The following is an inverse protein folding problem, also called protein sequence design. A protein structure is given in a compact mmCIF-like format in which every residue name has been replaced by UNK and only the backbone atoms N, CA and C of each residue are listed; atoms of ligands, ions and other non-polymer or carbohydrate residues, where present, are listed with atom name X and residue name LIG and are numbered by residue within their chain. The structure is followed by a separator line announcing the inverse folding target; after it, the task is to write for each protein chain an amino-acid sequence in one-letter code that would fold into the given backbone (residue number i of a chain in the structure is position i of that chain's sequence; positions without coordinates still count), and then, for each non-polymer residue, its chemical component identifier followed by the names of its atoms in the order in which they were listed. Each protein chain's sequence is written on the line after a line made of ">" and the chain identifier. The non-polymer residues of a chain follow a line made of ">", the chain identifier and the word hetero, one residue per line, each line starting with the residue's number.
data_IF_777515710725
#
_entry.id   IF_777515710725
#
_cell.length_a   1.000
_cell.length_b   1.000
_cell.length_c   1.000
_cell.angle_alpha   90.00
_cell.angle_beta   90.00
_cell.angle_gamma   90.00
#
_symmetry.space_group_name_H-M   'P 1'
#
loop_
_entity.id
_entity.type
_entity.pdbx_description
1 polymer ?
#
# COMPACT_ATOMS: atom_id res chain seq x y z
N UNK A 1 24.19 -35.92 -15.94
CA UNK A 1 23.50 -34.37 -16.09
C UNK A 1 24.62 -33.35 -15.44
N UNK A 2 24.98 -32.27 -16.26
CA UNK A 2 25.60 -31.26 -15.74
C UNK A 2 25.53 -30.33 -14.72
N UNK A 3 26.18 -29.92 -13.44
CA UNK A 3 25.50 -29.41 -12.55
C UNK A 3 25.10 -27.92 -12.87
N UNK A 4 23.84 -27.09 -11.89
CA UNK A 4 23.60 -25.86 -12.72
C UNK A 4 24.51 -25.30 -12.33
N UNK A 5 24.95 -24.56 -13.37
CA UNK A 5 25.50 -22.71 -13.04
C UNK A 5 24.53 -21.84 -12.66
N UNK A 6 24.63 -21.64 -11.53
CA UNK A 6 24.18 -20.00 -10.49
C UNK A 6 24.77 -18.79 -11.15
N UNK A 7 24.20 -18.00 -11.78
CA UNK A 7 24.56 -16.85 -11.78
C UNK A 7 23.72 -16.17 -11.21
N UNK A 8 24.15 -15.03 -10.36
CA UNK A 8 23.77 -13.64 -9.79
C UNK A 8 24.17 -12.17 -10.81
N UNK A 9 22.53 -11.76 -11.25
CA UNK A 9 22.06 -10.86 -12.07
C UNK A 9 22.88 -9.56 -11.85
N UNK A 10 23.46 -8.56 -12.24
CA UNK A 10 23.47 -7.27 -11.48
C UNK A 10 22.45 -6.53 -11.17
N UNK A 11 22.29 -5.93 -10.31
CA UNK A 11 21.36 -5.29 -9.26
C UNK A 11 20.29 -4.49 -10.11
N UNK A 12 20.64 -3.54 -11.22
CA UNK A 12 20.12 -2.42 -12.15
C UNK A 12 19.47 -3.63 -13.22
N UNK A 13 19.74 -4.90 -13.50
CA UNK A 13 18.75 -5.80 -14.29
C UNK A 13 17.88 -6.14 -13.70
N UNK A 14 17.56 -6.01 -12.41
CA UNK A 14 16.79 -6.87 -11.47
C UNK A 14 15.66 -6.32 -11.01
N UNK A 15 16.29 -4.51 -10.77
CA UNK A 15 15.81 -3.12 -9.69
C UNK A 15 14.51 -3.24 -10.57
N UNK A 16 13.99 -3.17 -11.50
CA UNK A 16 12.42 -3.05 -12.62
C UNK A 16 11.60 -3.67 -11.80
N UNK A 17 12.38 -4.80 -12.29
CA UNK A 17 11.78 -6.36 -11.93
C UNK A 17 11.10 -6.62 -10.41
N UNK A 18 12.54 -6.07 -9.44
CA UNK A 18 11.66 -6.09 -8.17
C UNK A 18 10.86 -5.24 -7.40
N UNK A 19 11.07 -3.88 -8.46
CA UNK A 19 9.86 -3.06 -8.01
C UNK A 19 8.53 -3.31 -8.50
N UNK A 20 7.97 -3.91 -9.77
CA UNK A 20 7.32 -4.18 -10.40
C UNK A 20 6.51 -5.56 -9.73
N UNK A 21 7.41 -6.49 -9.22
CA UNK A 21 7.03 -7.72 -8.14
C UNK A 21 5.95 -7.11 -6.59
N UNK A 22 6.86 -5.81 -6.41
CA UNK A 22 6.46 -5.05 -4.99
C UNK A 22 5.20 -4.37 -4.98
N UNK A 23 4.98 -4.02 -6.20
CA UNK A 23 3.00 -3.27 -6.73
C UNK A 23 2.23 -4.24 -6.82
N UNK A 24 2.43 -5.27 -7.74
CA UNK A 24 1.46 -5.99 -7.79
C UNK A 24 1.76 -6.70 -8.97
N UNK A 25 1.04 -7.66 -9.38
CA UNK A 25 0.64 -8.40 -10.28
C UNK A 25 0.24 -7.64 -11.61
N UNK A 26 0.98 -7.91 -12.94
CA UNK A 26 1.00 -6.52 -13.97
C UNK A 26 -0.48 -7.79 -15.00
N UNK A 27 -1.44 -7.41 -14.87
CA UNK A 27 -2.36 -7.80 -15.68
C UNK A 27 -3.10 -7.39 -16.94
N UNK A 28 -2.18 -5.92 -17.75
CA UNK A 28 -2.64 -5.84 -19.06
C UNK A 28 -1.17 -5.23 -19.47
N UNK A 29 -0.29 -5.53 -20.73
CA UNK A 29 0.33 -4.49 -20.89
C UNK A 29 0.43 -4.04 -22.51
N UNK A 30 0.73 -2.96 -22.63
CA UNK A 30 0.11 -2.09 -23.88
C UNK A 30 1.32 -2.29 -24.89
N UNK A 31 1.42 -2.21 -25.98
CA UNK A 31 2.38 -2.16 -27.19
C UNK A 31 3.38 -0.58 -26.76
N UNK A 32 3.44 0.25 -26.34
CA UNK A 32 4.18 1.01 -25.81
C UNK A 32 5.39 1.13 -24.34
N UNK A 33 4.69 -0.44 -23.84
CA UNK A 33 5.36 -0.31 -22.59
C UNK A 33 4.56 0.12 -21.53
N UNK A 34 3.50 0.49 -21.31
CA UNK A 34 2.68 0.96 -20.19
C UNK A 34 2.09 -0.34 -19.63
N UNK A 35 1.69 -0.25 -18.53
CA UNK A 35 0.80 -1.38 -17.54
C UNK A 35 0.06 -1.35 -16.56
N UNK A 36 -0.66 -2.26 -16.73
CA UNK A 36 -1.93 -2.25 -15.57
C UNK A 36 -1.21 -3.58 -14.69
N UNK A 37 -1.69 -2.73 -13.36
CA UNK A 37 -1.25 -3.44 -11.89
C UNK A 37 -2.71 -4.09 -11.38
N UNK A 38 -2.96 -4.95 -10.98
CA UNK A 38 -4.38 -5.70 -10.16
C UNK A 38 -3.66 -5.57 -9.20
N UNK A 39 -4.45 -4.72 -8.32
CA UNK A 39 -4.20 -4.25 -7.00
C UNK A 39 -5.56 -4.89 -5.94
N UNK A 40 -5.45 -6.13 -5.38
CA UNK A 40 -6.04 -5.73 -3.59
C UNK A 40 -5.94 -4.99 -2.77
N UNK A 41 -4.56 -4.81 -2.61
CA UNK A 41 -3.61 -4.31 -1.18
C UNK A 41 -2.67 -3.35 -2.05
N UNK A 42 -2.66 -2.10 -1.64
CA UNK A 42 -1.33 -1.40 -1.82
C UNK A 42 -0.74 -1.17 -0.55
N UNK A 43 0.58 -0.81 -0.69
CA UNK A 43 1.69 -0.94 0.58
C UNK A 43 2.06 0.63 0.26
N UNK A 44 1.45 1.46 0.84
CA UNK A 44 2.05 3.31 1.02
C UNK A 44 3.26 3.13 1.51
N UNK A 45 3.42 2.11 2.69
CA UNK A 45 4.91 3.04 3.58
C UNK A 45 5.24 1.15 4.21
N UNK A 46 6.75 1.39 4.63
CA UNK A 46 7.25 0.37 5.39
C UNK A 46 7.69 1.33 6.90
N UNK A 47 7.61 1.01 8.02
CA UNK A 47 8.74 1.85 8.69
C UNK A 47 8.62 0.64 9.86
N UNK A 48 9.88 -0.04 10.28
CA UNK A 48 10.75 -0.55 11.25
C UNK A 48 9.91 -1.89 11.11
N UNK A 49 9.14 -2.49 10.41
CA UNK A 49 8.47 -3.49 10.18
C UNK A 49 6.90 -3.23 10.65
N UNK A 50 6.52 -2.20 10.68
CA UNK A 50 4.75 -1.73 10.27
C UNK A 50 4.63 -1.22 8.86
N UNK A 51 3.87 -1.95 8.17
CA UNK A 51 3.24 -1.80 6.71
C UNK A 51 1.87 -1.10 6.70
N UNK A 52 2.26 -0.05 5.63
CA UNK A 52 0.70 0.80 6.05
C UNK A 52 0.28 0.46 4.62
N UNK A 53 -1.21 -0.12 4.30
CA UNK A 53 -1.47 -0.42 3.41
C UNK A 53 -2.85 0.57 2.86
N UNK A 54 -3.45 0.66 1.71
CA UNK A 54 -4.69 1.12 1.22
C UNK A 54 -5.50 0.03 0.70
N UNK A 55 -6.58 -0.64 0.56
CA UNK A 55 -7.19 -1.75 -0.05
C UNK A 55 -7.80 -0.88 -0.83
N UNK A 56 -7.61 -0.80 -2.43
CA UNK A 56 -8.69 -0.38 -3.54
C UNK A 56 -9.70 -0.70 -3.84
N UNK A 57 -10.79 -1.51 -2.78
CA UNK A 57 -12.19 -1.52 -3.19
C UNK A 57 -12.97 -2.09 -1.36
N UNK A 58 -12.36 -1.29 -0.77
CA UNK A 58 -13.20 -1.16 0.41
C UNK A 58 -13.97 -0.06 0.94
N UNK A 59 -14.99 -0.84 1.91
CA UNK A 59 -16.16 0.25 2.53
C UNK A 59 -16.28 0.90 2.72
N UNK A 60 -17.32 2.05 3.08
CA UNK A 60 -16.97 3.19 3.51
C UNK A 60 -16.43 3.47 5.30
N UNK A 61 -15.87 4.19 5.88
CA UNK A 61 -15.23 5.42 5.08
C UNK A 61 -13.46 5.05 4.84
N UNK A 62 -13.32 5.23 3.66
CA UNK A 62 -11.98 5.41 3.34
C UNK A 62 -11.12 5.35 3.94
N UNK A 63 -9.98 4.65 4.22
CA UNK A 63 -8.75 4.51 5.66
C UNK A 63 -7.98 3.35 4.71
N UNK A 64 -6.68 3.81 5.92
CA UNK A 64 -5.63 3.20 5.70
C UNK A 64 -5.52 2.65 6.56
N UNK A 65 -4.74 1.19 6.59
CA UNK A 65 -4.62 0.17 7.57
C UNK A 65 -2.72 0.25 8.02
N UNK A 66 -2.80 0.15 9.17
CA UNK A 66 -1.63 -0.42 9.75
C UNK A 66 -1.17 -1.61 10.40
N UNK A 67 0.06 -2.13 9.90
CA UNK A 67 -0.02 -3.96 9.90
C UNK A 67 1.05 -3.95 11.16
N UNK A 68 1.40 -4.80 11.90
CA UNK A 68 2.31 -4.99 12.99
C UNK A 68 2.60 -6.66 12.99
N UNK A 69 3.26 -7.29 13.46
CA UNK A 69 3.03 -8.86 13.51
C UNK A 69 2.26 -9.38 14.06
N UNK A 70 2.02 -8.66 15.11
CA UNK A 70 0.61 -9.16 15.90
C UNK A 70 -0.39 -8.01 15.82
N UNK A 71 -0.78 -7.57 15.28
CA UNK A 71 -1.79 -6.69 14.90
C UNK A 71 -1.96 -5.71 13.47
N UNK A 72 -3.32 -5.13 13.57
CA UNK A 72 -3.78 -4.74 12.46
C UNK A 72 -4.67 -3.34 13.44
N UNK A 73 -4.60 -2.28 12.81
CA UNK A 73 -5.41 -0.80 12.73
C UNK A 73 -5.94 -0.23 11.79
N UNK A 74 -6.86 0.42 11.68
CA UNK A 74 -7.78 1.34 10.20
C UNK A 74 -7.87 2.39 10.86
N UNK A 75 -7.52 3.32 10.02
CA UNK A 75 -7.75 4.84 10.14
C UNK A 75 -8.19 5.65 9.05
N UNK A 76 -9.39 6.67 9.59
CA UNK A 76 -9.99 7.08 8.03
C UNK A 76 -9.12 8.00 7.59
N UNK A 77 -9.16 8.32 6.67
CA UNK A 77 -8.52 9.30 5.74
C UNK A 77 -8.83 10.68 5.94
N UNK A 78 -10.23 10.80 5.95
CA UNK A 78 -10.91 12.01 6.14
C UNK A 78 -10.17 12.74 7.43
N UNK A 79 -10.34 12.31 8.28
CA UNK A 79 -9.83 12.98 9.87
C UNK A 79 -8.93 12.30 10.65
N UNK A 80 -8.26 10.98 10.17
CA UNK A 80 -7.01 10.18 11.11
C UNK A 80 -7.69 9.20 12.03
N UNK A 81 -9.01 9.42 12.40
CA UNK A 81 -9.75 8.55 13.38
C UNK A 81 -9.24 7.36 13.27
N UNK A 82 -9.23 6.73 14.44
CA UNK A 82 -8.78 5.09 14.06
C UNK A 82 -10.54 4.26 14.39
N UNK A 83 -10.72 3.43 12.99
CA UNK A 83 -11.62 3.28 12.85
C UNK A 83 -12.12 1.90 13.75
N UNK A 84 -11.08 1.14 13.72
CA UNK A 84 -10.68 -0.15 14.25
C UNK A 84 -9.33 -0.94 14.52
N UNK A 85 -8.96 -1.50 15.64
CA UNK A 85 -7.58 -1.88 16.16
C UNK A 85 -7.55 -3.07 16.83
N UNK A 86 -6.65 -4.07 16.37
CA UNK A 86 -6.26 -5.40 17.21
C UNK A 86 -4.81 -5.60 17.77
N UNK A 87 -4.97 -6.43 18.95
CA UNK A 87 -3.63 -6.73 19.07
C UNK A 87 -2.77 -5.37 19.90
N UNK A 88 -1.40 -5.62 19.52
CA UNK A 88 -0.48 -4.42 20.34
C UNK A 88 -0.82 -3.46 19.06
N UNK A 89 -1.35 -2.88 17.94
CA UNK A 89 -1.45 -2.08 17.42
C UNK A 89 -1.71 -0.49 18.07
N UNK A 90 -2.90 -0.83 19.33
CA UNK A 90 -3.13 0.03 19.69
C UNK A 90 -2.16 0.65 20.55
N UNK A 91 -1.17 0.52 20.48
CA UNK A 91 0.11 0.69 21.62
C UNK A 91 0.76 1.92 21.06
N UNK A 92 0.79 1.95 20.08
CA UNK A 92 0.95 2.66 18.47
C UNK A 92 0.34 3.79 18.34
N UNK A 93 -0.81 4.48 18.73
CA UNK A 93 -1.68 5.28 18.31
C UNK A 93 -1.39 6.68 18.26
N UNK A 94 -0.73 6.85 18.99
CA UNK A 94 0.04 8.13 19.06
C UNK A 94 0.89 8.71 17.72
N UNK A 95 1.68 7.57 17.49
CA UNK A 95 3.04 7.09 16.43
C UNK A 95 2.26 7.45 15.26
N UNK A 96 1.15 6.69 15.30
CA UNK A 96 0.32 6.55 13.67
C UNK A 96 -0.32 7.86 13.52
N UNK A 97 -1.01 8.48 14.60
CA UNK A 97 -1.30 9.98 14.85
C UNK A 97 -0.46 10.82 14.11
N UNK A 98 0.92 10.77 14.36
CA UNK A 98 2.07 11.76 14.16
C UNK A 98 2.23 11.47 12.72
N UNK A 99 2.58 10.25 12.03
CA UNK A 99 2.83 9.55 11.08
C UNK A 99 1.46 10.57 10.21
N UNK A 100 0.04 10.22 10.55
CA UNK A 100 -0.67 10.75 9.56
C UNK A 100 -0.91 12.13 9.46
N UNK A 101 -0.45 12.87 10.23
CA UNK A 101 -0.53 14.63 10.47
C UNK A 101 0.43 14.96 9.26
N UNK A 102 2.12 14.15 9.36
CA UNK A 102 3.01 14.33 8.48
C UNK A 102 2.75 14.13 6.83
N UNK A 103 2.08 12.91 6.79
CA UNK A 103 1.64 12.38 5.56
C UNK A 103 0.10 12.60 4.93
N UNK A 104 -0.87 12.95 5.24
CA UNK A 104 -2.53 13.28 5.31
C UNK A 104 -2.55 13.48 3.93
N UNK A 105 -1.89 14.36 3.17
CA UNK A 105 -1.89 14.86 1.54
C UNK A 105 -1.37 13.50 0.82
N UNK A 106 -0.56 13.25 1.07
CA UNK A 106 0.11 11.88 0.23
C UNK A 106 -0.59 10.58 0.22
N UNK A 107 -1.22 10.08 1.63
CA UNK A 107 -2.05 9.36 1.88
C UNK A 107 -3.57 9.59 0.63
N UNK A 108 -3.68 10.85 1.49
CA UNK A 108 -5.25 11.16 -0.13
C UNK A 108 -5.00 11.11 -1.41
N UNK A 109 -3.72 11.99 -1.78
CA UNK A 109 -3.80 11.65 -3.19
C UNK A 109 -3.29 10.15 -3.68
N UNK A 110 -2.54 9.37 -2.82
CA UNK A 110 -2.39 8.03 -3.41
C UNK A 110 -4.00 7.35 -3.61
N UNK A 111 -5.13 7.63 -2.44
CA UNK A 111 -6.34 7.19 -2.29
C UNK A 111 -6.73 7.20 -3.88
N UNK A 112 -6.84 8.57 -4.66
CA UNK A 112 -7.34 9.57 -4.88
C UNK A 112 -7.04 8.71 -6.76
N UNK A 113 -5.65 8.69 -6.44
CA UNK A 113 -5.24 8.33 -7.91
C UNK A 113 -5.31 6.60 -7.70
N UNK A 114 -5.68 5.19 -7.04
CA UNK A 114 -5.25 4.11 -7.29
C UNK A 114 -6.65 3.49 -6.96
N UNK A 115 -7.87 4.54 -6.68
CA UNK A 115 -9.05 4.10 -6.50
C UNK A 115 -9.64 3.61 -7.67
N UNK A 116 -10.81 2.54 -7.83
CA UNK A 116 -10.89 2.20 -8.78
C UNK A 116 -12.12 2.98 -9.21
N UNK A 117 -12.59 2.99 -10.55
CA UNK A 117 -13.68 3.80 -11.26
C UNK A 117 -14.93 3.42 -10.65
N UNK A 118 -16.02 4.24 -10.40
CA UNK A 118 -17.10 3.86 -9.38
C UNK A 118 -16.92 2.79 -8.02
N UNK A 119 -16.13 3.44 -7.12
CA UNK A 119 -15.59 3.14 -5.94
C UNK A 119 -17.28 4.08 -5.61
N UNK A 120 -17.79 3.16 -4.02
CA UNK A 120 -18.95 3.65 -3.34
C UNK A 120 -18.14 4.71 -2.75
N UNK A 121 -17.07 4.72 -2.04
CA UNK A 121 -16.07 5.19 -1.42
C UNK A 121 -15.41 6.23 -2.55
N UNK A 122 -16.19 7.47 -2.33
CA UNK A 122 -16.05 8.60 -3.44
C UNK A 122 -14.31 9.42 -2.97
N UNK A 123 -13.98 10.61 -3.97
CA UNK A 123 -12.68 10.58 -3.48
C UNK A 123 -12.25 11.58 -2.05
N UNK A 124 -11.46 11.57 -1.60
CA UNK A 124 -11.22 12.30 -0.34
C UNK A 124 -10.82 13.82 -0.70
N UNK A 125 -11.44 14.98 0.43
CA UNK A 125 -11.19 16.05 0.18
C UNK A 125 -9.67 16.58 0.67
N UNK A 126 -8.25 17.03 0.24
CA UNK A 126 -7.47 17.76 0.71
C UNK A 126 -7.42 18.69 1.41
#
# INVERSE_FOLDING_TARGET
>A
MGEPVVLELPDEMTKELRQSIQIGQIVEISEDGNHRYFLTDAVVDRVRGLKVEIYANEHPPPHFHVIQNDGKASFALDDGRMLEASGNTRHFKKNIEAYYINNRTKLIEFWNSTRPDGCTVGPVAL
#
